data_IF_153969956238
#
_entry.id   IF_153969956238
#
_cell.length_a   1.000
_cell.length_b   1.000
_cell.length_c   1.000
_cell.angle_alpha   90.00
_cell.angle_beta   90.00
_cell.angle_gamma   90.00
#
_symmetry.space_group_name_H-M   'P 1'
#
loop_
_entity.id
_entity.type
_entity.pdbx_description
1 polymer ?
#
# COMPACT_ATOMS: atom_id res chain seq x y z
N UNK A 1 17.13 -32.36 17.82
CA UNK A 1 16.47 -32.25 16.55
C UNK A 1 15.69 -30.47 17.33
N UNK A 2 15.49 -30.49 18.54
CA UNK A 2 15.48 -29.25 19.08
C UNK A 2 16.35 -27.45 18.67
N UNK A 3 17.79 -27.54 18.28
CA UNK A 3 18.33 -26.63 18.08
C UNK A 3 18.31 -26.04 16.53
N UNK A 4 17.54 -28.00 16.12
CA UNK A 4 17.64 -26.81 14.69
C UNK A 4 16.31 -26.13 14.13
N UNK A 5 15.42 -26.46 14.90
CA UNK A 5 14.08 -25.30 14.79
C UNK A 5 14.69 -23.59 15.05
N UNK A 6 15.46 -23.88 16.05
CA UNK A 6 16.17 -22.27 16.56
C UNK A 6 16.76 -21.75 15.81
N UNK A 7 17.57 -22.05 14.53
CA UNK A 7 18.29 -21.76 13.40
C UNK A 7 16.90 -21.60 12.43
N UNK A 8 15.74 -22.08 12.29
CA UNK A 8 15.29 -21.80 11.02
C UNK A 8 13.77 -20.78 11.36
N UNK A 9 13.37 -20.50 12.54
CA UNK A 9 12.88 -19.84 13.35
C UNK A 9 12.76 -18.44 12.85
N UNK A 10 14.19 -17.78 13.21
CA UNK A 10 14.22 -16.46 13.08
C UNK A 10 14.42 -15.89 11.46
N UNK A 11 14.75 -16.96 10.46
CA UNK A 11 14.63 -16.53 8.94
C UNK A 11 13.31 -16.65 8.90
N UNK A 12 12.52 -17.77 9.36
CA UNK A 12 11.07 -17.93 8.41
C UNK A 12 10.25 -16.46 9.35
N UNK A 13 10.47 -16.17 10.56
CA UNK A 13 9.73 -15.25 11.10
C UNK A 13 9.89 -13.90 10.66
N UNK A 14 11.05 -13.57 9.54
CA UNK A 14 11.55 -12.02 9.00
C UNK A 14 10.94 -12.40 7.45
N UNK A 15 11.13 -13.63 7.38
CA UNK A 15 10.24 -13.70 5.62
C UNK A 15 8.97 -13.43 5.90
N UNK A 16 8.05 -13.91 6.61
CA UNK A 16 6.59 -13.87 7.41
C UNK A 16 6.47 -12.19 7.36
N UNK A 17 7.29 -11.59 8.10
CA UNK A 17 7.02 -10.36 8.65
C UNK A 17 7.25 -9.39 7.06
N UNK A 18 8.31 -9.81 6.50
CA UNK A 18 8.61 -8.73 5.11
C UNK A 18 6.95 -8.79 4.15
N UNK A 19 6.48 -10.54 3.96
CA UNK A 19 5.22 -10.46 3.51
C UNK A 19 4.09 -10.08 4.10
N UNK A 20 3.53 -9.55 5.11
CA UNK A 20 2.85 -9.06 5.40
C UNK A 20 3.17 -7.77 6.14
N UNK A 21 4.51 -7.32 5.37
CA UNK A 21 4.81 -6.10 5.60
C UNK A 21 4.32 -5.30 4.31
N UNK A 22 4.95 -5.97 3.04
CA UNK A 22 4.86 -5.74 1.53
C UNK A 22 3.05 -6.16 1.21
N UNK A 23 2.33 -7.05 1.76
CA UNK A 23 0.73 -6.59 1.45
C UNK A 23 0.26 -5.79 1.84
N UNK A 24 0.21 -5.62 3.06
CA UNK A 24 0.05 -4.40 3.99
C UNK A 24 -0.15 -3.40 3.15
N UNK A 25 1.63 -2.62 2.52
CA UNK A 25 1.94 -1.26 1.67
C UNK A 25 0.95 -1.72 0.38
N UNK A 26 1.01 -2.79 -0.16
CA UNK A 26 0.02 -2.98 -1.51
C UNK A 26 -1.59 -2.76 -1.46
N UNK A 27 -1.72 -3.11 -0.41
CA UNK A 27 -3.07 -3.06 0.00
C UNK A 27 -3.73 -1.74 0.42
N UNK A 28 -2.32 -0.63 1.14
CA UNK A 28 -2.79 0.48 1.50
C UNK A 28 -2.40 1.29 0.79
N UNK A 29 -1.36 1.46 -0.52
CA UNK A 29 -1.76 2.26 -1.95
C UNK A 29 -3.03 1.81 -2.81
N UNK A 30 -3.68 0.53 -2.68
CA UNK A 30 -4.40 0.45 -3.42
C UNK A 30 -5.49 1.27 -3.14
N UNK A 31 -5.53 1.22 -1.66
CA UNK A 31 -7.20 1.70 -0.80
C UNK A 31 -6.54 3.18 -0.38
N UNK A 32 -5.76 3.97 -0.48
CA UNK A 32 -5.20 5.28 0.07
C UNK A 32 -4.56 5.89 -1.01
N UNK A 33 -4.77 7.46 -1.01
CA UNK A 33 -3.88 7.85 -1.50
C UNK A 33 -2.45 7.94 -0.80
N UNK A 34 -0.97 8.08 -1.48
CA UNK A 34 0.18 7.84 -1.37
C UNK A 34 0.55 9.05 -0.49
N UNK A 35 0.09 10.64 -0.74
CA UNK A 35 0.77 11.85 -0.51
C UNK A 35 -0.61 12.30 0.62
N UNK A 36 -1.98 12.14 0.44
CA UNK A 36 -2.65 12.78 1.71
C UNK A 36 -3.25 11.82 2.36
N UNK A 37 -3.32 10.24 2.37
CA UNK A 37 -3.75 9.54 3.14
C UNK A 37 -5.40 9.41 2.72
N UNK A 38 -5.75 10.25 1.88
CA UNK A 38 -7.31 10.07 1.69
C UNK A 38 -7.63 8.81 1.13
N UNK A 39 -8.93 8.20 1.68
CA UNK A 39 -8.86 6.65 1.04
C UNK A 39 -9.34 7.02 -0.60
N UNK A 40 -8.82 6.01 -1.54
CA UNK A 40 -9.21 6.13 -2.61
C UNK A 40 -10.87 5.84 -3.21
N UNK A 41 -11.50 6.29 -4.49
CA UNK A 41 -13.03 6.53 -4.74
C UNK A 41 -13.16 5.11 -5.49
N UNK A 42 -14.17 4.52 -5.60
CA UNK A 42 -14.91 3.53 -6.24
C UNK A 42 -14.01 3.32 -7.52
N UNK A 43 -13.21 4.06 -8.24
CA UNK A 43 -12.16 4.33 -10.00
C UNK A 43 -10.91 4.23 -9.48
N UNK A 44 -10.41 4.18 -8.05
CA UNK A 44 -9.12 3.98 -7.53
C UNK A 44 -8.57 6.04 -8.00
N UNK A 45 -9.64 6.87 -7.87
CA UNK A 45 -8.87 8.25 -7.85
C UNK A 45 -8.62 8.71 -6.75
N UNK A 46 -8.10 9.60 -6.37
CA UNK A 46 -7.79 10.56 -5.05
C UNK A 46 -8.91 11.38 -5.11
N UNK A 47 -9.66 11.57 -4.71
CA UNK A 47 -10.77 12.49 -4.23
C UNK A 47 -10.54 14.08 -3.64
N UNK A 48 -9.50 14.00 -3.03
CA UNK A 48 -8.88 15.59 -2.48
C UNK A 48 -8.56 15.86 -2.98
N UNK A 49 -9.12 16.75 -3.91
CA UNK A 49 -8.47 18.16 -5.07
C UNK A 49 -7.40 18.99 -4.44
N UNK A 50 -7.28 18.80 -3.29
CA UNK A 50 -5.76 20.23 -2.72
C UNK A 50 -4.44 18.85 -2.59
N UNK A 51 -4.45 17.75 -2.81
CA UNK A 51 -3.51 16.84 -3.02
C UNK A 51 -3.12 16.77 -4.40
N UNK A 52 -1.51 16.79 -4.20
CA UNK A 52 -1.03 17.12 -5.62
C UNK A 52 -1.52 15.71 -6.65
N UNK A 53 -1.92 14.53 -6.10
CA UNK A 53 -2.61 13.11 -6.45
C UNK A 53 -4.15 13.85 -7.39
N UNK A 54 -4.71 13.82 -6.72
CA UNK A 54 -6.02 14.86 -7.10
C UNK A 54 -6.17 15.64 -7.70
N UNK A 55 -5.26 16.39 -7.65
CA UNK A 55 -5.10 17.38 -8.74
C UNK A 55 -4.88 16.51 -9.90
N UNK A 56 -4.38 15.57 -10.10
CA UNK A 56 -4.06 15.00 -11.76
C UNK A 56 -4.96 14.19 -12.17
N UNK A 57 -5.39 13.09 -11.17
CA UNK A 57 -6.95 12.31 -11.51
C UNK A 57 -7.78 13.19 -12.14
N UNK A 58 -8.33 14.90 -11.49
CA UNK A 58 -9.15 15.68 -12.09
C UNK A 58 -8.98 16.39 -13.43
N UNK A 59 -7.65 16.64 -13.80
CA UNK A 59 -7.10 17.37 -14.77
C UNK A 59 -7.53 16.50 -15.70
N UNK A 60 -7.38 15.01 -15.87
CA UNK A 60 -7.71 13.89 -17.09
C UNK A 60 -9.01 14.15 -17.20
N UNK A 61 -10.24 14.17 -16.17
CA UNK A 61 -11.68 13.50 -16.28
C UNK A 61 -12.05 15.14 -16.76
N UNK A 62 -11.39 16.47 -17.24
CA UNK A 62 -11.39 17.22 -17.95
C UNK A 62 -11.59 17.78 -19.27
N UNK A 63 -10.50 16.24 -19.47
CA UNK A 63 -9.81 16.10 -21.22
C UNK A 63 -10.51 15.57 -22.08
N UNK A 64 -11.95 14.72 -21.65
CA UNK A 64 -13.04 14.38 -22.07
C UNK A 64 -14.01 15.00 -22.95
#
# INVERSE_FOLDING_TARGET
MRRGLLYILPPLSLLLAATAAMTYFIWWDATHCTFCRTRLDEFARCPNPDCTFGRLTREQDTAE
#
